data_IF_401911966019
#
_entry.id   IF_401911966019
#
_cell.length_a   1.000
_cell.length_b   1.000
_cell.length_c   1.000
_cell.angle_alpha   90.00
_cell.angle_beta   90.00
_cell.angle_gamma   90.00
#
_symmetry.space_group_name_H-M   'P 1'
#
loop_
_entity.id
_entity.type
_entity.pdbx_description
1 polymer ?
#
# COMPACT_ATOMS: atom_id res chain seq x y z
N UNK A 1 -12.14 -60.01 -30.77
CA UNK A 1 -11.90 -58.35 -29.89
C UNK A 1 -10.80 -58.01 -30.32
N UNK A 2 -11.44 -55.90 -30.70
CA UNK A 2 -10.58 -55.15 -30.81
C UNK A 2 -10.32 -54.46 -29.94
N UNK A 3 -8.87 -54.42 -29.47
CA UNK A 3 -8.87 -52.64 -28.88
C UNK A 3 -8.08 -51.98 -29.12
N UNK A 4 -8.28 -50.67 -29.65
CA UNK A 4 -7.75 -49.74 -29.93
C UNK A 4 -6.50 -49.36 -29.37
N UNK A 5 -5.83 -48.88 -30.69
CA UNK A 5 -4.44 -47.79 -30.18
C UNK A 5 -5.03 -46.93 -31.24
N UNK A 6 -4.51 -45.44 -30.92
CA UNK A 6 -5.37 -44.63 -32.05
C UNK A 6 -4.59 -43.46 -30.98
N UNK A 7 -3.30 -42.87 -31.56
CA UNK A 7 -2.75 -41.53 -31.09
C UNK A 7 -3.15 -40.42 -31.71
N UNK A 8 -2.79 -39.13 -32.31
CA UNK A 8 -3.38 -38.19 -32.62
C UNK A 8 -4.63 -37.59 -32.27
N UNK A 9 -5.11 -36.19 -32.27
CA UNK A 9 -4.76 -34.92 -33.15
C UNK A 9 -4.84 -33.70 -32.20
N UNK A 10 -4.02 -32.19 -32.99
CA UNK A 10 -4.36 -31.49 -31.71
C UNK A 10 -5.26 -30.73 -32.82
N UNK A 11 -5.54 -29.69 -31.35
CA UNK A 11 -6.44 -28.67 -31.76
C UNK A 11 -6.04 -27.63 -30.73
N UNK A 12 -5.38 -26.88 -31.04
CA UNK A 12 -4.60 -25.17 -31.05
C UNK A 12 -6.20 -24.53 -31.82
N UNK A 13 -6.79 -23.99 -30.56
CA UNK A 13 -7.98 -22.64 -30.70
C UNK A 13 -7.77 -21.65 -30.45
N UNK A 14 -7.09 -21.03 -30.93
CA UNK A 14 -6.66 -19.26 -30.91
C UNK A 14 -8.10 -18.83 -30.69
N UNK A 15 -8.11 -18.00 -29.82
CA UNK A 15 -9.27 -17.82 -29.29
C UNK A 15 -9.09 -15.93 -30.32
N UNK A 16 -9.69 -15.55 -31.20
CA UNK A 16 -10.17 -14.50 -31.67
C UNK A 16 -9.66 -12.74 -31.00
N UNK A 17 -8.73 -12.45 -31.65
CA UNK A 17 -8.93 -11.09 -31.69
C UNK A 17 -9.73 -9.86 -32.11
N UNK A 18 -10.54 -9.66 -30.75
CA UNK A 18 -11.31 -8.14 -31.44
C UNK A 18 -10.61 -6.95 -31.60
N UNK A 19 -10.99 -6.65 -33.02
CA UNK A 19 -10.83 -5.63 -33.28
C UNK A 19 -11.33 -4.57 -33.20
N UNK A 20 -10.98 -3.27 -32.57
CA UNK A 20 -11.93 -1.90 -32.40
C UNK A 20 -12.12 -1.78 -34.01
N UNK A 21 -13.71 -1.12 -34.44
CA UNK A 21 -13.84 -0.96 -34.92
C UNK A 21 -14.41 1.12 -34.95
N UNK A 22 -14.32 1.78 -36.12
CA UNK A 22 -14.64 2.90 -36.18
C UNK A 22 -13.85 3.92 -35.78
N UNK A 23 -12.55 4.53 -36.63
CA UNK A 23 -12.40 6.07 -37.17
C UNK A 23 -13.77 6.80 -37.35
N UNK A 24 -14.23 7.69 -37.03
CA UNK A 24 -14.89 8.67 -36.93
C UNK A 24 -14.50 10.03 -36.53
N UNK A 25 -14.25 11.38 -37.21
CA UNK A 25 -13.95 12.53 -37.02
C UNK A 25 -14.28 13.35 -36.72
N UNK A 26 -14.41 14.32 -35.86
CA UNK A 26 -15.02 15.47 -35.87
C UNK A 26 -14.20 16.45 -34.77
N UNK A 27 -13.84 17.54 -35.57
CA UNK A 27 -13.17 18.97 -35.11
C UNK A 27 -13.57 19.42 -33.67
N UNK A 28 -12.91 20.23 -32.89
CA UNK A 28 -12.46 21.09 -32.10
C UNK A 28 -14.40 21.48 -31.26
N UNK A 29 -13.90 21.38 -30.23
CA UNK A 29 -15.11 22.25 -29.13
C UNK A 29 -14.70 22.62 -27.62
N UNK A 30 -14.00 23.89 -27.26
CA UNK A 30 -13.91 24.56 -26.37
C UNK A 30 -14.96 24.01 -25.53
N UNK A 31 -14.99 23.11 -24.31
CA UNK A 31 -15.73 23.08 -23.31
C UNK A 31 -14.72 23.05 -21.67
N UNK A 32 -14.56 23.74 -21.41
CA UNK A 32 -14.07 23.88 -19.60
C UNK A 32 -15.37 23.35 -18.95
N UNK A 33 -15.04 22.29 -18.33
CA UNK A 33 -15.58 21.90 -17.04
C UNK A 33 -14.62 21.02 -15.96
N UNK A 34 -14.41 22.13 -15.28
CA UNK A 34 -14.19 21.20 -13.45
C UNK A 34 -13.39 19.62 -13.36
N UNK A 35 -12.01 20.16 -13.32
CA UNK A 35 -11.10 19.24 -12.00
C UNK A 35 -12.10 18.55 -11.01
N UNK A 36 -13.44 17.46 -11.12
CA UNK A 36 -13.88 17.31 -9.60
C UNK A 36 -12.34 16.88 -8.82
N UNK A 37 -12.17 17.45 -8.26
CA UNK A 37 -10.92 16.52 -7.30
C UNK A 37 -11.78 16.00 -6.05
N UNK A 38 -12.33 14.98 -6.44
CA UNK A 38 -12.95 13.77 -5.58
C UNK A 38 -11.39 12.87 -5.24
N UNK A 39 -10.45 13.93 -4.97
CA UNK A 39 -9.23 13.25 -4.04
C UNK A 39 -9.61 12.58 -3.05
N UNK A 40 -10.39 11.47 -2.85
CA UNK A 40 -10.34 10.90 -1.42
C UNK A 40 -8.80 10.33 -1.08
N UNK A 41 -8.41 10.64 -0.15
CA UNK A 41 -6.98 10.30 -0.25
C UNK A 41 -6.73 8.67 -0.24
N UNK A 42 -5.75 8.38 -0.90
CA UNK A 42 -5.35 7.02 -1.21
C UNK A 42 -4.76 6.73 0.57
N UNK A 43 -4.76 7.40 1.53
CA UNK A 43 -4.18 7.69 2.92
C UNK A 43 -4.54 5.86 3.72
N UNK A 44 -5.79 5.73 3.56
CA UNK A 44 -6.49 4.60 4.41
C UNK A 44 -5.65 3.21 3.96
N UNK A 45 -5.81 2.54 2.60
CA UNK A 45 -4.76 1.58 2.52
C UNK A 45 -3.11 1.84 3.50
N UNK A 46 -2.48 2.76 3.07
CA UNK A 46 -1.13 2.90 3.14
C UNK A 46 -1.17 2.89 4.87
N UNK A 47 -1.84 3.38 5.37
CA UNK A 47 -2.01 3.36 7.20
C UNK A 47 -2.32 2.11 7.54
N UNK A 48 -3.09 1.09 7.22
CA UNK A 48 -3.48 0.00 7.67
C UNK A 48 -2.56 -0.88 7.57
N UNK A 49 -1.20 -1.09 6.24
CA UNK A 49 -0.35 -1.81 6.19
C UNK A 49 0.71 -1.07 7.06
N UNK A 50 0.90 0.08 7.29
CA UNK A 50 1.96 0.60 8.61
C UNK A 50 1.60 0.10 9.76
N UNK A 51 0.20 0.14 10.47
CA UNK A 51 -0.05 -0.60 11.51
C UNK A 51 0.33 -1.81 11.51
N UNK A 52 -0.30 -2.68 10.29
CA UNK A 52 0.33 -4.08 10.42
C UNK A 52 1.77 -4.53 10.46
N UNK A 53 2.92 -3.48 9.72
CA UNK A 53 4.28 -3.60 10.17
C UNK A 53 4.33 -3.29 11.58
N UNK A 54 3.89 -2.65 12.03
CA UNK A 54 4.09 -1.90 13.35
C UNK A 54 4.19 -2.80 14.59
N UNK A 55 3.05 -3.79 14.36
CA UNK A 55 2.43 -4.97 14.52
C UNK A 55 3.63 -5.92 14.62
N UNK A 56 3.68 -6.35 13.72
CA UNK A 56 5.16 -7.03 13.28
C UNK A 56 6.24 -6.66 13.75
N UNK A 57 6.52 -5.68 13.67
CA UNK A 57 8.00 -5.27 14.32
C UNK A 57 8.43 -5.35 16.07
N UNK A 58 6.95 -5.47 16.96
CA UNK A 58 6.85 -5.74 17.93
C UNK A 58 7.19 -7.29 17.93
N UNK A 59 6.40 -7.95 17.30
CA UNK A 59 6.38 -9.44 17.14
C UNK A 59 7.57 -10.25 16.89
N UNK A 60 8.29 -9.27 16.35
CA UNK A 60 10.06 -9.51 16.27
C UNK A 60 10.86 -9.29 17.57
N UNK A 61 10.65 -8.05 17.90
CA UNK A 61 11.27 -8.01 19.73
C UNK A 61 10.55 -7.01 20.19
N UNK A 62 10.66 -6.97 21.28
CA UNK A 62 9.53 -6.48 22.24
C UNK A 62 10.04 -4.93 22.28
N UNK A 63 11.82 -4.75 21.77
CA UNK A 63 12.77 -3.46 21.80
C UNK A 63 11.53 -2.22 21.25
N UNK A 64 10.98 -2.73 20.09
CA UNK A 64 10.29 -1.94 19.09
C UNK A 64 8.60 -1.43 19.73
N UNK A 65 8.55 -1.88 21.23
CA UNK A 65 7.14 -1.17 21.37
C UNK A 65 6.70 0.24 21.65
N UNK A 66 7.88 0.96 21.71
CA UNK A 66 7.67 2.38 21.59
C UNK A 66 7.46 3.03 20.21
N UNK A 67 8.18 1.89 18.82
CA UNK A 67 7.77 2.71 17.80
C UNK A 67 6.15 2.03 17.51
N UNK A 68 5.61 1.32 17.91
CA UNK A 68 4.27 0.92 17.47
C UNK A 68 3.32 1.94 19.03
N UNK A 69 3.95 2.20 20.08
CA UNK A 69 2.95 2.92 21.32
C UNK A 69 3.16 4.50 20.24
N UNK A 70 4.06 5.09 19.87
CA UNK A 70 3.95 6.08 19.18
C UNK A 70 3.40 6.52 18.02
N UNK A 71 3.04 5.85 17.41
CA UNK A 71 2.39 5.66 16.17
C UNK A 71 0.76 5.62 16.39
N UNK A 72 0.57 4.61 17.46
CA UNK A 72 -1.06 4.59 18.09
C UNK A 72 -1.17 5.58 18.52
N UNK A 73 -0.42 6.52 19.19
CA UNK A 73 -0.54 7.49 19.64
C UNK A 73 -0.69 9.27 18.56
N UNK A 74 0.20 9.06 17.92
CA UNK A 74 -0.17 9.86 16.57
C UNK A 74 -1.66 10.17 16.05
N UNK A 75 -2.59 8.43 15.57
CA UNK A 75 -3.26 8.05 15.10
C UNK A 75 -4.60 8.47 15.99
N UNK A 76 -4.34 8.04 17.30
CA UNK A 76 -5.41 8.86 17.98
C UNK A 76 -5.50 10.67 18.03
N UNK A 77 -4.30 10.91 18.44
CA UNK A 77 -4.29 12.22 18.36
C UNK A 77 -4.69 13.05 17.14
N UNK A 78 -4.89 12.40 16.11
CA UNK A 78 -4.86 12.83 14.23
C UNK A 78 -6.35 12.57 14.88
N UNK A 79 -7.11 11.64 15.33
CA UNK A 79 -8.97 11.49 15.27
C UNK A 79 -9.40 12.20 16.22
N UNK A 80 -8.67 12.44 17.35
CA UNK A 80 -8.98 13.62 18.17
C UNK A 80 -9.32 15.49 17.14
N UNK A 81 -7.72 15.52 16.77
CA UNK A 81 -8.29 16.52 15.80
C UNK A 81 -9.48 16.88 14.98
N UNK A 82 -9.40 15.66 14.08
CA UNK A 82 -10.53 15.89 13.32
C UNK A 82 -11.87 15.89 13.75
N UNK A 83 -12.25 15.59 14.81
CA UNK A 83 -13.39 15.43 15.79
C UNK A 83 -13.11 17.01 16.04
N UNK A 84 -12.46 17.93 16.64
CA UNK A 84 -12.61 19.65 16.81
C UNK A 84 -12.33 20.03 15.69
N UNK A 85 -11.44 19.43 14.37
CA UNK A 85 -10.94 20.56 13.63
C UNK A 85 -12.12 21.22 12.79
N UNK A 86 -13.53 21.33 13.06
CA UNK A 86 -14.41 22.05 12.25
C UNK A 86 -15.17 22.78 13.25
N UNK A 87 -14.60 23.42 14.27
CA UNK A 87 -14.35 24.07 15.35
C UNK A 87 -13.73 25.05 15.17
N UNK A 88 -12.28 24.98 14.40
CA UNK A 88 -11.13 25.35 14.47
C UNK A 88 -11.13 26.39 13.05
N UNK A 89 -10.22 27.85 13.37
CA UNK A 89 -10.35 28.52 12.10
C UNK A 89 -9.64 28.04 10.77
N UNK A 90 -9.60 28.22 9.46
CA UNK A 90 -9.04 27.55 8.35
C UNK A 90 -7.53 27.68 8.17
N UNK A 91 -6.87 29.12 8.77
CA UNK A 91 -5.19 28.72 9.53
C UNK A 91 -4.80 27.72 10.13
N UNK A 92 -5.54 27.56 11.22
CA UNK A 92 -5.30 26.63 12.32
C UNK A 92 -5.00 25.12 11.53
N UNK A 93 -6.52 24.57 10.65
CA UNK A 93 -6.83 23.53 10.37
C UNK A 93 -5.68 23.46 8.33
N UNK A 94 -5.16 24.44 7.88
CA UNK A 94 -4.10 24.58 6.95
C UNK A 94 -3.00 24.41 7.35
N UNK A 95 -3.08 24.39 8.51
CA UNK A 95 -1.27 24.11 9.56
C UNK A 95 -1.23 22.43 10.44
N UNK A 96 -2.19 22.28 10.83
CA UNK A 96 -2.45 21.23 11.64
C UNK A 96 -2.67 19.80 10.73
N UNK A 97 -4.03 19.92 9.68
CA UNK A 97 -3.87 18.60 9.02
C UNK A 97 -2.74 18.24 8.02
N UNK A 98 -1.66 19.12 7.18
CA UNK A 98 -0.32 18.64 6.60
C UNK A 98 0.19 18.37 7.98
N UNK A 99 0.45 18.44 9.26
CA UNK A 99 1.41 18.82 10.08
C UNK A 99 1.22 17.18 10.33
N UNK A 100 -0.02 16.63 11.14
CA UNK A 100 -0.73 15.21 11.46
C UNK A 100 -0.50 14.18 10.20
N UNK A 101 -0.52 14.63 9.35
CA UNK A 101 -0.19 13.31 8.00
C UNK A 101 1.30 13.11 7.76
N UNK A 102 2.27 14.41 7.85
CA UNK A 102 3.68 13.83 7.65
C UNK A 102 3.81 13.51 8.86
N UNK A 103 3.88 13.76 10.16
CA UNK A 103 3.90 12.87 11.57
C UNK A 103 3.71 11.38 11.02
N UNK A 104 2.41 11.10 10.80
CA UNK A 104 1.94 9.66 10.30
C UNK A 104 2.65 9.25 9.38
N UNK A 105 2.83 9.84 8.51
CA UNK A 105 4.14 9.07 7.48
C UNK A 105 5.58 8.80 7.32
N UNK A 106 5.94 10.01 8.62
CA UNK A 106 7.17 9.87 8.80
C UNK A 106 7.53 8.65 9.57
N UNK A 107 6.85 8.42 10.85
CA UNK A 107 6.36 7.28 12.10
C UNK A 107 6.60 5.88 10.80
N UNK A 108 5.60 5.91 9.76
CA UNK A 108 5.52 4.91 9.14
C UNK A 108 6.20 4.60 8.44
N UNK A 109 7.01 5.18 7.56
CA UNK A 109 8.51 5.06 6.94
C UNK A 109 9.34 4.54 7.84
N UNK A 110 9.78 5.49 9.22
CA UNK A 110 10.43 4.56 10.14
C UNK A 110 10.35 3.18 10.83
N UNK A 111 8.97 2.86 10.70
CA UNK A 111 8.33 1.51 10.89
C UNK A 111 9.00 0.20 9.79
N UNK A 112 8.58 0.96 8.70
CA UNK A 112 9.34 0.40 7.89
C UNK A 112 10.07 -0.55 7.57
N UNK A 113 11.08 0.51 7.30
CA UNK A 113 12.80 0.41 7.23
C UNK A 113 13.40 -0.33 8.36
N UNK A 114 12.96 -0.57 9.75
CA UNK A 114 12.79 -0.90 10.46
C UNK A 114 12.83 -2.97 10.64
N UNK A 115 11.52 -2.95 10.26
CA UNK A 115 10.79 -4.43 9.88
C UNK A 115 12.14 -4.70 8.78
N UNK A 116 12.04 -3.99 7.77
CA UNK A 116 13.09 -4.57 6.60
C UNK A 116 14.07 -4.79 6.74
N UNK A 117 15.06 -4.08 7.87
CA UNK A 117 16.24 -4.20 8.63
C UNK A 117 16.52 -5.40 9.55
N UNK A 118 15.19 -5.66 10.03
CA UNK A 118 15.56 -6.82 11.46
C UNK A 118 14.64 -8.22 10.56
N UNK A 119 14.45 -8.49 9.41
CA UNK A 119 13.92 -9.20 8.43
C UNK A 119 15.28 -9.99 7.44
N UNK A 120 16.09 -8.87 7.32
CA UNK A 120 17.55 -8.52 6.19
C UNK A 120 18.36 -9.33 7.24
N UNK A 121 18.48 -9.03 8.60
CA UNK A 121 19.17 -9.41 9.45
C UNK A 121 18.85 -11.13 10.10
N UNK A 122 17.60 -11.33 9.96
CA UNK A 122 17.40 -12.59 10.04
C UNK A 122 18.02 -13.51 9.20
N UNK A 123 17.51 -12.89 7.75
CA UNK A 123 17.68 -13.82 6.66
C UNK A 123 19.15 -13.85 6.19
N UNK A 124 20.11 -13.17 6.63
CA UNK A 124 21.60 -13.24 6.97
C UNK A 124 22.39 -14.62 7.62
N UNK A 125 21.63 -14.36 8.78
CA UNK A 125 21.88 -15.46 10.08
C UNK A 125 21.19 -16.58 10.02
N UNK A 126 20.41 -16.93 9.03
CA UNK A 126 19.85 -18.38 8.68
C UNK A 126 21.35 -18.85 7.41
N UNK A 127 21.15 -17.99 6.85
CA UNK A 127 22.53 -18.15 5.55
C UNK A 127 24.12 -18.50 6.41
N UNK A 128 24.23 -17.88 7.14
CA UNK A 128 25.21 -18.33 7.92
C UNK A 128 25.29 -19.03 8.81
N UNK A 129 23.89 -19.74 9.20
CA UNK A 129 24.17 -21.39 10.10
C UNK A 129 23.72 -22.36 9.00
N UNK A 130 23.21 -22.22 8.01
CA UNK A 130 23.19 -23.34 7.02
C UNK A 130 24.73 -23.36 6.18
N UNK A 131 25.56 -22.45 6.47
CA UNK A 131 27.52 -22.65 6.02
C UNK A 131 27.94 -23.10 7.22
N UNK A 132 27.50 -22.85 8.08
CA UNK A 132 28.67 -23.76 9.41
C UNK A 132 28.19 -24.91 9.53
N UNK A 133 26.98 -25.61 9.09
CA UNK A 133 26.60 -27.10 9.17
C UNK A 133 27.01 -27.87 7.85
N UNK A 134 27.72 -27.12 7.14
CA UNK A 134 28.32 -28.08 5.88
C UNK A 134 29.95 -28.17 6.40
#
# INVERSE_FOLDING_TARGET
MIRNSLLALVCVSVGFLQGCTNIKRTDSALIKKEVSQNEQPAQVPALQQCIQDADALVKLDKKFQKDSSELYGLINDAKFYASVSGQTSASVKSTITPLFEYKINDKCNSISQKLIKEFETRARKADLSDGLAR
#
